data_IF_590812160931
#
_entry.id   IF_590812160931
#
_cell.length_a   1.000
_cell.length_b   1.000
_cell.length_c   1.000
_cell.angle_alpha   90.00
_cell.angle_beta   90.00
_cell.angle_gamma   90.00
#
_symmetry.space_group_name_H-M   'P 1'
#
loop_
_entity.id
_entity.type
_entity.pdbx_description
1 polymer ?
#
# COMPACT_ATOMS: atom_id res chain seq x y z
N UNK A 1 -1.59 0.98 14.48
CA UNK A 1 -2.01 0.88 12.83
C UNK A 1 -1.24 -0.91 12.52
N UNK A 2 0.58 -1.14 12.95
CA UNK A 2 0.46 -2.65 12.57
C UNK A 2 -0.37 -3.68 13.12
N UNK A 3 -0.38 -3.38 14.26
CA UNK A 3 -1.42 -4.46 14.84
C UNK A 3 -2.47 -4.77 14.58
N UNK A 4 -2.88 -3.53 14.25
CA UNK A 4 -4.93 -3.68 13.90
C UNK A 4 -4.41 -4.60 12.01
N UNK A 5 -3.69 -4.18 11.59
CA UNK A 5 -3.52 -4.73 9.94
C UNK A 5 -3.34 -5.92 10.73
N UNK A 6 -2.46 -6.75 11.34
CA UNK A 6 -1.64 -7.90 11.36
C UNK A 6 -3.06 -8.49 11.58
N UNK A 7 -4.00 -8.28 12.64
CA UNK A 7 -5.23 -8.80 13.05
C UNK A 7 -6.10 -8.99 12.07
N UNK A 8 -6.26 -8.18 11.01
CA UNK A 8 -7.19 -8.21 10.15
C UNK A 8 -7.32 -8.42 8.70
N UNK A 9 -5.66 -8.87 8.60
CA UNK A 9 -4.88 -9.28 6.84
C UNK A 9 -5.72 -10.04 6.31
N UNK A 10 -6.07 -11.37 7.23
CA UNK A 10 -7.14 -12.18 7.04
C UNK A 10 -8.31 -11.88 6.13
N UNK A 11 -8.72 -10.30 6.73
CA UNK A 11 -10.32 -10.26 6.12
C UNK A 11 -10.07 -10.77 4.59
N UNK A 12 -11.17 -11.43 3.97
CA UNK A 12 -11.76 -11.21 2.15
C UNK A 12 -11.30 -9.81 1.31
N UNK A 13 -11.88 -9.05 1.97
CA UNK A 13 -12.78 -7.81 1.39
C UNK A 13 -11.36 -6.96 1.83
N UNK A 14 -10.33 -6.86 0.93
CA UNK A 14 -8.88 -5.96 1.21
C UNK A 14 -9.69 -4.32 0.88
N UNK A 15 -10.23 -3.53 0.13
CA UNK A 15 -11.24 -2.47 -0.09
C UNK A 15 -11.60 -1.98 1.05
N UNK A 16 -12.52 -2.94 1.86
CA UNK A 16 -13.56 -2.42 3.11
C UNK A 16 -12.11 -2.75 3.96
N UNK A 17 -11.14 -3.18 3.87
CA UNK A 17 -10.18 -3.02 5.17
C UNK A 17 -9.15 -1.90 4.92
N UNK A 18 -9.12 -1.12 3.96
CA UNK A 18 -8.53 -0.09 3.46
C UNK A 18 -9.05 1.21 4.21
N UNK A 19 -11.03 0.71 3.45
CA UNK A 19 -11.63 2.04 4.12
C UNK A 19 -11.78 1.65 5.69
N UNK A 20 -11.89 1.32 6.00
CA UNK A 20 -11.95 0.98 7.69
C UNK A 20 -10.96 1.42 8.24
N UNK A 21 -9.22 0.77 7.75
CA UNK A 21 -7.92 1.58 8.24
C UNK A 21 -7.54 3.08 8.20
N UNK A 22 -8.34 3.36 7.20
CA UNK A 22 -7.81 5.08 6.60
C UNK A 22 -8.59 5.90 7.53
N UNK A 23 -10.47 5.35 7.73
CA UNK A 23 -11.17 5.93 8.96
C UNK A 23 -10.12 5.99 10.15
N UNK A 24 -9.98 4.72 10.67
CA UNK A 24 -9.48 4.31 12.04
C UNK A 24 -8.30 5.20 12.70
N UNK A 25 -7.17 5.43 11.37
CA UNK A 25 -6.06 5.56 11.94
C UNK A 25 -5.85 7.03 11.00
N UNK A 26 -6.67 8.10 10.53
CA UNK A 26 -6.73 9.43 10.08
C UNK A 26 -5.76 9.92 10.87
N UNK A 27 -5.23 10.21 12.27
CA UNK A 27 -4.44 10.99 12.93
C UNK A 27 -3.24 10.56 12.96
N UNK A 28 -3.01 9.18 12.69
CA UNK A 28 -2.02 8.66 12.88
C UNK A 28 -1.43 8.30 11.12
N UNK A 29 -1.97 8.67 10.08
CA UNK A 29 -1.62 9.08 8.97
C UNK A 29 -0.77 10.19 9.22
N UNK A 30 -0.77 11.41 9.60
CA UNK A 30 0.21 12.29 9.76
C UNK A 30 1.46 12.17 10.21
N UNK A 31 1.38 11.13 11.35
CA UNK A 31 3.22 10.28 12.00
C UNK A 31 3.51 9.48 10.74
N UNK A 32 2.29 8.56 9.79
CA UNK A 32 3.25 8.21 8.76
C UNK A 32 3.64 9.04 8.13
N UNK A 33 2.68 9.96 7.48
CA UNK A 33 3.67 11.00 6.34
C UNK A 33 4.81 11.45 6.86
N UNK A 34 4.96 11.82 8.10
CA UNK A 34 6.27 12.50 8.82
C UNK A 34 7.59 11.57 8.47
N UNK A 35 6.73 10.23 8.66
CA UNK A 35 8.27 9.14 8.51
C UNK A 35 7.70 8.54 7.16
N UNK A 36 7.60 9.19 6.06
CA UNK A 36 7.38 8.99 4.77
C UNK A 36 6.61 7.76 4.00
N UNK A 37 5.59 7.52 4.80
CA UNK A 37 4.67 6.60 4.42
C UNK A 37 5.30 5.38 4.81
N UNK A 38 5.62 4.75 5.74
CA UNK A 38 6.60 3.65 5.76
C UNK A 38 4.96 2.26 5.95
N UNK A 39 4.20 2.84 6.83
CA UNK A 39 3.14 1.74 7.53
C UNK A 39 2.15 1.72 5.65
N UNK A 40 1.94 2.85 5.24
CA UNK A 40 1.10 3.07 3.90
C UNK A 40 1.39 2.07 2.87
N UNK A 41 2.96 2.26 3.05
CA UNK A 41 3.63 1.61 1.35
C UNK A 41 3.93 0.13 2.11
N UNK A 42 4.14 -0.33 3.09
CA UNK A 42 4.07 -1.46 3.50
C UNK A 42 2.52 -2.19 3.78
N UNK A 43 1.47 -1.97 3.64
CA UNK A 43 0.46 -2.10 3.94
C UNK A 43 -0.15 -2.31 2.21
N UNK A 44 -0.01 -1.29 1.72
CA UNK A 44 -0.12 -1.18 0.09
C UNK A 44 0.76 -2.34 -0.87
N UNK A 45 2.03 -2.69 -0.39
CA UNK A 45 2.38 -3.70 -1.05
C UNK A 45 2.06 -4.85 -0.46
N UNK A 46 1.63 -4.99 0.64
CA UNK A 46 0.86 -6.61 1.07
C UNK A 46 -0.55 -6.36 0.55
N UNK A 47 -1.67 -5.22 0.16
CA UNK A 47 -2.44 -5.59 -0.72
C UNK A 47 -2.21 -5.94 -2.05
N UNK A 48 -1.40 -5.51 -2.82
CA UNK A 48 -1.40 -5.41 -4.35
C UNK A 48 -1.05 -6.85 -4.53
N UNK A 49 -0.54 -7.90 -3.80
CA UNK A 49 -0.29 -9.04 -4.02
C UNK A 49 -1.75 -10.04 -3.58
N UNK A 50 -2.49 -9.24 -2.90
CA UNK A 50 -4.05 -9.87 -2.95
C UNK A 50 -5.09 -9.24 -3.99
N UNK A 51 -5.46 -8.22 -4.82
CA UNK A 51 -5.52 -7.76 -5.31
C UNK A 51 -5.91 -8.43 -6.65
N UNK A 52 -7.13 -8.75 -7.31
CA UNK A 52 -6.93 -8.64 -8.74
C UNK A 52 -6.72 -6.91 -9.06
N UNK A 53 -6.21 -7.19 -10.31
CA UNK A 53 -5.70 -6.13 -11.55
C UNK A 53 -7.13 -5.20 -11.65
N UNK A 54 -8.23 -5.77 -12.04
CA UNK A 54 -9.63 -5.17 -11.57
C UNK A 54 -9.78 -4.05 -10.15
N UNK A 55 -9.52 -4.49 -9.05
CA UNK A 55 -9.54 -3.91 -8.48
C UNK A 55 -8.48 -3.25 -7.78
N UNK A 56 -7.42 -2.52 -8.59
CA UNK A 56 -6.45 -1.66 -8.20
C UNK A 56 -7.01 -0.31 -8.52
N UNK A 57 -8.41 0.19 -9.71
CA UNK A 57 -8.98 0.94 -9.52
C UNK A 57 -9.98 1.60 -8.58
N UNK A 58 -10.60 0.61 -8.03
CA UNK A 58 -11.02 0.52 -6.66
C UNK A 58 -10.05 1.16 -5.63
N UNK A 59 -8.94 0.34 -5.62
CA UNK A 59 -8.34 0.82 -4.25
C UNK A 59 -7.52 2.55 -4.14
N UNK A 60 -7.33 2.98 -6.02
CA UNK A 60 -7.28 4.01 -6.02
C UNK A 60 -7.68 4.91 -5.67
N UNK A 61 -9.14 4.71 -5.62
CA UNK A 61 -10.50 5.69 -5.73
C UNK A 61 -10.47 5.42 -3.56
N UNK A 62 -10.15 4.87 -3.07
CA UNK A 62 -10.07 4.43 -1.25
C UNK A 62 -9.17 5.23 -0.86
N UNK A 63 -7.81 5.19 -1.57
CA UNK A 63 -7.08 6.00 -1.19
C UNK A 63 -6.92 7.69 -1.40
N UNK A 64 -7.68 7.76 -2.87
CA UNK A 64 -7.95 9.49 -3.14
C UNK A 64 -9.18 10.13 -2.00
N UNK A 65 -9.52 9.27 -1.43
CA UNK A 65 -10.75 9.96 -0.58
C UNK A 65 -9.86 10.13 0.77
N UNK A 66 -8.98 10.25 1.01
CA UNK A 66 -7.49 10.17 1.86
C UNK A 66 -6.42 10.96 2.31
N UNK A 67 -6.29 10.89 0.79
CA UNK A 67 -4.45 11.80 0.38
C UNK A 67 -4.83 12.49 -0.65
N UNK A 68 -3.94 13.18 -0.70
CA UNK A 68 -3.87 14.59 -1.87
C UNK A 68 -2.96 13.28 -3.16
N UNK A 69 -3.14 13.93 -4.41
CA UNK A 69 -3.10 13.22 -5.53
C UNK A 69 -1.26 13.65 -5.40
N UNK A 70 -0.90 14.47 -4.89
CA UNK A 70 0.38 14.25 -4.96
C UNK A 70 1.09 13.61 -3.85
N UNK A 71 0.45 12.78 -2.95
CA UNK A 71 0.44 11.66 -1.78
C UNK A 71 0.74 10.54 -2.49
N UNK A 72 -0.70 10.22 -3.19
CA UNK A 72 -0.76 9.19 -4.18
C UNK A 72 0.45 8.77 -5.00
N UNK A 73 0.76 9.95 -5.55
CA UNK A 73 1.56 9.52 -7.10
C UNK A 73 3.13 9.31 -6.31
N UNK A 74 3.74 9.80 -5.27
CA UNK A 74 4.87 9.26 -4.53
C UNK A 74 4.44 7.99 -4.09
N UNK A 75 3.59 7.44 -3.28
CA UNK A 75 3.48 5.85 -2.63
C UNK A 75 3.52 5.08 -3.82
N UNK A 76 2.82 5.20 -4.94
CA UNK A 76 2.63 4.88 -6.59
C UNK A 76 3.93 4.44 -7.09
N UNK A 77 4.88 5.68 -7.18
CA UNK A 77 6.16 5.56 -7.42
C UNK A 77 6.97 4.88 -7.00
N UNK A 78 7.05 4.88 -5.66
CA UNK A 78 7.86 3.99 -4.23
C UNK A 78 7.76 2.54 -5.03
N UNK A 79 6.53 1.87 -5.10
CA UNK A 79 6.23 0.89 -5.27
C UNK A 79 6.75 0.68 -6.61
N UNK A 80 6.41 1.08 -7.14
CA UNK A 80 6.85 0.94 -8.79
C UNK A 80 8.11 0.68 -8.73
N UNK A 81 9.14 1.94 -8.36
CA UNK A 81 10.29 1.59 -8.20
C UNK A 81 11.17 0.83 -7.15
N UNK A 82 10.25 -0.50 -6.35
CA UNK A 82 10.17 -1.23 -6.01
C UNK A 82 10.70 -2.45 -6.59
N UNK A 83 9.43 -2.46 -7.74
CA UNK A 83 9.81 -4.00 -8.14
C UNK A 83 10.18 -3.90 -9.60
N UNK A 84 10.57 -2.76 -9.91
CA UNK A 84 11.67 -3.00 -10.72
C UNK A 84 13.09 -3.23 -9.77
N UNK A 85 13.20 -2.69 -9.16
CA UNK A 85 14.47 -3.40 -8.03
C UNK A 85 14.36 -5.07 -7.93
N UNK A 86 13.54 -5.47 -7.52
CA UNK A 86 13.35 -6.88 -7.28
C UNK A 86 13.21 -7.63 -8.79
N UNK A 87 12.98 -7.02 -9.62
CA UNK A 87 13.24 -7.68 -10.62
C UNK A 87 14.76 -7.81 -11.64
N UNK A 88 15.61 -6.78 -11.23
CA UNK A 88 16.77 -6.41 -11.15
C UNK A 88 17.25 -7.58 -10.46
N UNK A 89 17.40 -7.82 -9.16
CA UNK A 89 17.44 -8.88 -7.94
C UNK A 89 17.28 -10.11 -8.91
N UNK A 90 16.46 -10.30 -9.14
CA UNK A 90 15.50 -11.78 -9.69
C UNK A 90 16.77 -12.06 -10.86
N UNK A 91 16.50 -11.50 -11.79
CA UNK A 91 17.51 -11.55 -12.48
C UNK A 91 19.36 -11.64 -12.86
N UNK A 92 19.46 -10.95 -11.95
CA UNK A 92 20.97 -11.58 -11.54
C UNK A 92 21.14 -12.53 -10.75
N UNK A 93 19.81 -13.21 -10.41
CA UNK A 93 19.81 -14.53 -8.92
C UNK A 93 20.12 -15.77 -10.47
N UNK A 94 19.04 -15.58 -11.48
CA UNK A 94 18.89 -16.61 -12.04
C UNK A 94 20.18 -16.76 -13.14
N UNK A 95 21.15 -15.64 -13.31
CA UNK A 95 21.82 -15.80 -14.20
C UNK A 95 23.68 -16.17 -13.56
N UNK A 96 23.63 -16.55 -12.56
CA UNK A 96 24.85 -16.82 -11.75
C UNK A 96 24.84 -17.91 -11.35
#
# INVERSE_FOLDING_TARGET
>A
MLEYMLKHIHQRDMLKLWEEFLIKFKHVLILDKEKGYIYLRSFLWYTDTKLLESQQPELEQVLAKYLSEEEKSNIMRTIAAKYIDEGRAEGRAEAG
#
